data_IF_850799481096
#
_entry.id   IF_850799481096
#
_cell.length_a   1.000
_cell.length_b   1.000
_cell.length_c   1.000
_cell.angle_alpha   90.00
_cell.angle_beta   90.00
_cell.angle_gamma   90.00
#
_symmetry.space_group_name_H-M   'P 1'
#
loop_
_entity.id
_entity.type
_entity.pdbx_description
1 polymer ?
#
# COMPACT_ATOMS: atom_id res chain seq x y z
N UNK A 1 10.38 -23.34 21.30
CA UNK A 1 11.53 -22.37 22.15
C UNK A 1 12.50 -21.54 20.89
N UNK A 2 12.27 -21.70 19.85
CA UNK A 2 13.13 -21.15 18.40
C UNK A 2 12.11 -19.60 18.25
N UNK A 3 10.67 -19.61 18.45
CA UNK A 3 9.77 -17.97 18.00
C UNK A 3 9.83 -17.04 18.60
N UNK A 4 10.32 -17.18 20.16
CA UNK A 4 10.76 -15.93 20.67
C UNK A 4 11.69 -15.02 20.40
N UNK A 5 13.19 -15.45 20.33
CA UNK A 5 14.16 -14.95 19.96
C UNK A 5 14.14 -13.91 18.50
N UNK A 6 13.40 -14.57 17.74
CA UNK A 6 13.29 -13.66 16.50
C UNK A 6 12.11 -12.03 16.87
N UNK A 7 11.48 -12.29 17.26
CA UNK A 7 10.64 -11.16 18.08
C UNK A 7 11.45 -9.95 18.69
N UNK A 8 12.46 -10.76 19.41
CA UNK A 8 13.17 -9.86 20.40
C UNK A 8 14.01 -9.08 19.43
N UNK A 9 14.65 -9.47 18.38
CA UNK A 9 15.57 -9.03 17.16
C UNK A 9 14.58 -8.04 16.55
N UNK A 10 13.92 -7.98 16.13
CA UNK A 10 12.75 -7.02 14.92
C UNK A 10 12.41 -6.35 16.32
N UNK A 11 12.12 -6.26 17.19
CA UNK A 11 12.30 -5.48 18.28
C UNK A 11 13.51 -4.31 18.36
N UNK A 12 14.47 -5.19 18.65
CA UNK A 12 15.50 -3.91 19.09
C UNK A 12 16.24 -3.78 17.68
N UNK A 13 15.73 -4.33 16.14
CA UNK A 13 16.13 -3.16 15.08
C UNK A 13 15.48 -2.10 14.85
N UNK A 14 14.21 -1.96 15.33
CA UNK A 14 13.32 -0.99 14.91
C UNK A 14 13.36 -0.04 16.07
N UNK A 15 14.07 -0.51 17.12
CA UNK A 15 14.77 0.43 18.18
C UNK A 15 16.04 1.47 17.70
N UNK A 16 16.84 0.39 17.18
CA UNK A 16 18.19 0.60 16.73
C UNK A 16 17.92 1.91 15.58
N UNK A 17 17.18 1.75 14.15
CA UNK A 17 16.22 2.68 13.38
C UNK A 17 16.15 3.45 13.92
N UNK A 18 15.26 3.59 14.96
CA UNK A 18 14.72 5.09 15.59
C UNK A 18 15.66 5.59 16.07
N UNK A 19 16.66 5.22 16.44
CA UNK A 19 17.76 5.90 17.31
C UNK A 19 18.98 6.51 16.04
N UNK A 20 19.26 5.74 15.15
CA UNK A 20 19.84 6.16 14.22
C UNK A 20 19.18 7.57 13.51
N UNK A 21 17.94 7.68 13.34
CA UNK A 21 17.07 8.59 12.77
C UNK A 21 16.97 9.97 13.78
N UNK A 22 17.73 9.98 14.92
CA UNK A 22 17.88 10.53 15.94
C UNK A 22 19.28 12.12 15.83
N UNK A 23 20.06 11.62 14.98
CA UNK A 23 20.80 12.69 14.38
C UNK A 23 20.70 13.35 13.14
N UNK A 24 20.31 14.75 13.41
CA UNK A 24 20.52 16.08 12.37
C UNK A 24 20.14 15.71 11.40
N UNK A 25 19.60 15.53 10.64
CA UNK A 25 19.17 15.43 8.68
C UNK A 25 17.51 15.13 8.25
N UNK A 26 16.54 15.23 9.84
CA UNK A 26 15.38 14.32 9.47
C UNK A 26 14.46 15.40 8.70
N UNK A 27 14.19 16.24 7.82
CA UNK A 27 13.83 17.07 6.81
C UNK A 27 13.00 15.93 5.66
N UNK A 28 11.33 16.05 5.90
CA UNK A 28 11.19 15.41 4.68
C UNK A 28 11.75 13.43 4.55
N UNK A 29 12.90 13.44 4.39
CA UNK A 29 12.95 11.90 4.06
C UNK A 29 13.00 10.90 5.20
N UNK A 30 13.24 10.73 6.61
CA UNK A 30 12.46 10.05 7.50
C UNK A 30 11.27 9.99 7.71
N UNK A 31 10.59 10.90 7.26
CA UNK A 31 8.96 10.97 7.64
C UNK A 31 8.76 10.11 6.23
N UNK A 32 8.78 10.39 5.05
CA UNK A 32 8.57 9.56 4.05
C UNK A 32 9.11 8.21 4.21
N UNK A 33 9.81 7.99 4.52
CA UNK A 33 10.39 6.37 5.05
C UNK A 33 9.41 5.55 6.06
N UNK A 34 9.07 6.14 7.31
CA UNK A 34 7.78 5.92 8.15
C UNK A 34 6.84 5.78 7.47
N UNK A 35 6.31 6.79 6.85
CA UNK A 35 4.87 6.41 5.73
C UNK A 35 4.81 5.22 4.99
N UNK A 36 5.92 4.79 4.45
CA UNK A 36 6.40 3.63 3.86
C UNK A 36 6.24 2.54 4.56
N UNK A 37 6.93 2.90 5.66
CA UNK A 37 6.69 1.55 6.79
C UNK A 37 5.13 1.31 7.28
N UNK A 38 4.54 1.93 7.02
CA UNK A 38 3.39 2.22 8.04
C UNK A 38 2.50 1.59 7.19
N UNK A 39 2.17 1.79 5.77
CA UNK A 39 1.46 1.34 4.95
C UNK A 39 2.15 -0.32 4.23
N UNK A 40 3.42 -0.79 4.19
CA UNK A 40 4.44 -2.00 4.04
C UNK A 40 3.27 -3.49 4.37
N UNK A 41 2.64 -3.36 5.92
CA UNK A 41 2.21 -4.33 6.21
C UNK A 41 0.58 -4.20 5.51
N UNK A 42 0.16 -3.86 5.20
CA UNK A 42 -1.34 -3.34 4.62
C UNK A 42 -1.13 -3.48 3.22
N UNK A 43 -0.10 -3.27 2.23
CA UNK A 43 0.22 -3.62 0.69
C UNK A 43 0.92 -5.14 0.97
N UNK A 44 1.33 -5.95 1.81
CA UNK A 44 1.85 -7.05 1.91
C UNK A 44 0.42 -8.07 2.27
N UNK A 45 -0.84 -7.75 2.75
CA UNK A 45 -1.71 -8.38 2.92
C UNK A 45 -2.55 -8.48 1.57
N UNK A 46 -2.16 -7.38 -0.05
CA UNK A 46 -3.10 -7.63 -0.98
C UNK A 46 -2.38 -8.79 -2.08
N UNK A 47 -3.26 -9.81 -2.58
CA UNK A 47 -3.30 -11.02 -3.11
C UNK A 47 -2.21 -11.29 -4.32
N UNK A 48 -1.53 -9.82 -4.50
CA UNK A 48 -0.54 -9.52 -5.95
C UNK A 48 0.60 -9.24 -5.37
N UNK A 49 1.73 -10.00 -5.88
CA UNK A 49 3.16 -9.86 -5.71
C UNK A 49 3.77 -9.09 -6.41
N UNK A 50 3.04 -8.09 -7.65
CA UNK A 50 3.48 -6.66 -8.15
C UNK A 50 1.93 -5.84 -8.23
N UNK A 51 2.18 -4.65 -8.25
CA UNK A 51 1.12 -3.85 -8.39
C UNK A 51 1.20 -2.37 -8.95
N UNK A 52 0.83 -1.73 -9.98
CA UNK A 52 1.13 -0.66 -10.30
C UNK A 52 0.17 0.23 -9.20
N UNK A 53 0.32 1.60 -9.10
CA UNK A 53 -0.48 2.20 -8.68
C UNK A 53 -0.25 3.78 -9.27
N UNK A 54 -1.03 4.39 -10.06
CA UNK A 54 -1.32 5.21 -10.52
C UNK A 54 -1.94 6.69 -9.77
N UNK A 55 -1.40 7.85 -9.58
CA UNK A 55 -2.70 8.54 -9.07
C UNK A 55 -2.60 9.60 -10.16
N UNK A 56 -4.38 10.01 -10.79
CA UNK A 56 -4.50 10.34 -11.60
C UNK A 56 -5.64 12.41 -10.45
N UNK A 57 -4.12 13.06 -10.45
CA UNK A 57 -4.64 14.36 -10.03
C UNK A 57 -5.81 15.32 -10.74
N UNK A 58 -5.95 15.32 -11.39
CA UNK A 58 -6.85 15.96 -12.32
C UNK A 58 -8.30 15.42 -11.45
N UNK A 59 -8.34 13.96 -11.95
CA UNK A 59 -9.98 13.21 -11.34
C UNK A 59 -9.84 12.95 -10.19
N UNK A 60 -8.88 13.26 -9.30
CA UNK A 60 -8.70 12.69 -8.25
C UNK A 60 -9.09 11.46 -7.90
N UNK A 61 -8.44 10.53 -8.49
CA UNK A 61 -8.32 9.47 -8.77
C UNK A 61 -7.10 8.04 -8.68
N UNK A 62 -7.35 7.39 -7.73
CA UNK A 62 -5.89 6.18 -7.21
C UNK A 62 -6.49 4.76 -8.31
N UNK A 63 -5.20 4.35 -8.90
CA UNK A 63 -5.90 3.40 -9.38
C UNK A 63 -4.43 2.29 -8.84
N UNK A 64 -4.90 1.25 -9.08
CA UNK A 64 -4.26 0.09 -8.11
C UNK A 64 -4.84 -1.10 -9.15
N UNK A 65 -3.78 -1.56 -9.81
CA UNK A 65 -3.50 -2.31 -11.06
C UNK A 65 -2.63 -3.71 -10.56
N UNK A 66 -3.49 -4.45 -10.40
CA UNK A 66 -2.74 -5.89 -9.61
C UNK A 66 -2.50 -7.20 -11.19
N UNK A 67 -2.60 -7.02 -12.36
CA UNK A 67 -2.34 -7.14 -13.39
C UNK A 67 -1.94 -6.52 -15.08
N UNK A 68 -1.12 -6.16 -15.47
CA UNK A 68 -1.05 -5.87 -17.13
C UNK A 68 -0.87 -6.72 -18.06
N UNK A 69 -1.29 -6.66 -18.87
CA UNK A 69 -2.55 -5.97 -19.53
C UNK A 69 -3.52 -6.14 -18.51
N UNK A 70 -4.15 -5.03 -18.16
CA UNK A 70 -5.56 -5.26 -17.15
C UNK A 70 -6.89 -5.06 -18.40
N UNK A 71 -6.81 -6.48 -18.87
CA UNK A 71 -8.22 -6.72 -19.38
C UNK A 71 -9.33 -7.22 -18.10
N UNK A 72 -9.72 -6.02 -17.37
CA UNK A 72 -11.07 -6.30 -16.69
C UNK A 72 -11.87 -6.60 -17.48
N UNK A 73 -13.32 -7.44 -17.24
CA UNK A 73 -14.17 -8.03 -18.03
C UNK A 73 -15.34 -7.18 -16.86
N UNK A 74 -15.63 -6.80 -15.89
CA UNK A 74 -16.58 -6.30 -15.16
C UNK A 74 -16.11 -5.67 -14.28
N UNK A 75 -16.87 -4.31 -14.01
CA UNK A 75 -16.22 -3.48 -12.53
C UNK A 75 -17.71 -3.57 -11.60
N UNK A 76 -17.08 -3.39 -10.57
CA UNK A 76 -18.58 -3.42 -9.28
C UNK A 76 -18.52 -1.74 -8.08
N UNK A 77 -19.19 -1.43 -8.56
CA UNK A 77 -19.22 -0.31 -7.06
C UNK A 77 -19.51 -0.36 -6.23
N UNK A 78 -18.66 -0.25 -5.37
CA UNK A 78 -19.09 -0.35 -3.40
C UNK A 78 -20.08 0.73 -2.97
N UNK A 79 -21.02 0.15 -1.85
CA UNK A 79 -21.94 0.87 -1.54
C UNK A 79 -21.30 2.59 -1.12
N UNK A 80 -20.71 2.23 -0.98
CA UNK A 80 -19.97 3.93 -0.64
C UNK A 80 -19.59 4.86 -1.90
N UNK A 81 -20.07 4.12 -3.07
CA UNK A 81 -19.64 5.38 -4.40
C UNK A 81 -18.69 5.30 -4.91
N UNK A 82 -17.35 4.82 -4.04
CA UNK A 82 -16.02 5.70 -4.28
C UNK A 82 -14.71 4.52 -4.35
N UNK A 83 -15.51 3.39 -4.69
CA UNK A 83 -14.34 2.38 -5.05
C UNK A 83 -15.03 1.40 -5.89
N UNK A 84 -14.02 1.32 -7.13
CA UNK A 84 -14.22 0.34 -8.41
C UNK A 84 -13.65 -0.86 -8.34
N UNK A 85 -14.17 -2.20 -8.01
CA UNK A 85 -13.64 -3.25 -7.81
C UNK A 85 -13.19 -4.01 -9.66
N UNK A 86 -12.26 -4.08 -9.96
CA UNK A 86 -12.51 -4.78 -11.49
C UNK A 86 -12.13 -6.15 -11.32
N UNK A 87 -12.97 -6.93 -12.25
CA UNK A 87 -12.55 -8.21 -11.99
C UNK A 87 -12.50 -8.87 -13.57
N UNK A 88 -11.60 -9.80 -13.45
CA UNK A 88 -11.19 -10.83 -14.96
C UNK A 88 -11.92 -12.12 -14.47
N UNK A 89 -13.06 -12.37 -15.22
CA UNK A 89 -13.59 -13.81 -14.25
C UNK A 89 -13.55 -13.91 -12.96
N UNK A 90 -13.15 -14.64 -12.08
CA UNK A 90 -13.59 -14.21 -10.68
C UNK A 90 -12.18 -13.76 -10.25
N UNK A 91 -11.53 -13.07 -10.51
CA UNK A 91 -10.10 -12.29 -10.04
C UNK A 91 -10.07 -10.78 -10.04
N UNK A 92 -9.68 -10.34 -8.58
CA UNK A 92 -9.90 -9.11 -8.83
C UNK A 92 -8.01 -8.28 -9.62
N UNK A 93 -8.06 -7.56 -10.36
CA UNK A 93 -7.55 -7.48 -11.49
C UNK A 93 -7.07 -5.69 -11.32
N UNK A 94 -7.80 -4.98 -10.44
CA UNK A 94 -7.28 -3.84 -9.92
C UNK A 94 -8.44 -3.27 -9.30
N UNK A 95 -8.55 -2.19 -8.65
CA UNK A 95 -9.51 -1.38 -7.35
C UNK A 95 -9.02 0.18 -8.25
N UNK A 96 -9.99 1.39 -8.52
CA UNK A 96 -10.16 2.63 -8.88
C UNK A 96 -11.08 3.00 -7.57
N UNK A 97 -9.70 4.09 -6.48
CA UNK A 97 -10.65 4.63 -5.63
C UNK A 97 -10.79 5.81 -6.61
N UNK A 98 -11.98 6.64 -6.16
CA UNK A 98 -12.49 8.08 -6.41
C UNK A 98 -12.08 8.89 -5.26
N UNK A 99 -12.43 10.25 -5.75
CA UNK A 99 -11.83 11.34 -4.07
C UNK A 99 -10.96 11.10 -3.45
N UNK A 100 -9.76 10.30 -3.78
CA UNK A 100 -8.99 9.51 -3.10
C UNK A 100 -7.66 10.15 -2.09
N UNK A 101 -7.75 11.78 -2.89
CA UNK A 101 -7.31 12.87 -1.53
C UNK A 101 -8.18 13.15 -0.28
N UNK A 102 -9.42 12.64 -0.49
CA UNK A 102 -10.29 12.71 1.19
C UNK A 102 -9.98 11.03 1.58
N UNK A 103 -9.57 10.45 1.36
CA UNK A 103 -9.24 9.24 2.32
C UNK A 103 -7.86 9.16 2.95
#
# INVERSE_FOLDING_TARGET
MAEATVKEAAGERNREIEGEIRGEEVGSRGELVNEVFKITPHILKLPAKTMWIDYDTEADVLYIKFRRPQKATDSEMLPNGIILLRHKNSELVGITVLEASKR
#
